data_IF_028629374528
#
_entry.id   IF_028629374528
#
_cell.length_a   1.000
_cell.length_b   1.000
_cell.length_c   1.000
_cell.angle_alpha   90.00
_cell.angle_beta   90.00
_cell.angle_gamma   90.00
#
_symmetry.space_group_name_H-M   'P 1'
#
loop_
_entity.id
_entity.type
_entity.pdbx_description
1 polymer ?
#
# COMPACT_ATOMS: atom_id res chain seq x y z
N UNK A 1 -32.29 17.32 -16.31
CA UNK A 1 -31.62 16.51 -15.54
C UNK A 1 -32.48 15.83 -14.82
N UNK A 2 -32.39 14.85 -14.20
CA UNK A 2 -33.88 14.30 -13.30
C UNK A 2 -33.43 13.65 -12.34
N UNK A 3 -34.46 14.59 -10.91
CA UNK A 3 -33.95 14.79 -9.85
C UNK A 3 -34.99 13.80 -9.04
N UNK A 4 -34.20 12.82 -8.12
CA UNK A 4 -35.09 11.85 -7.70
C UNK A 4 -35.69 12.76 -5.70
N UNK A 5 -36.61 13.23 -5.44
CA UNK A 5 -37.27 13.47 -4.59
C UNK A 5 -37.05 12.60 -3.12
N UNK A 6 -36.44 13.39 -2.09
CA UNK A 6 -36.54 13.47 -0.69
C UNK A 6 -37.11 13.20 -0.22
N UNK A 7 -38.50 12.55 0.63
CA UNK A 7 -39.48 12.73 1.45
C UNK A 7 -39.06 12.21 2.70
N UNK A 8 -39.76 13.29 3.61
CA UNK A 8 -39.61 13.20 4.94
C UNK A 8 -40.95 12.90 5.41
N UNK A 9 -40.72 12.11 6.69
CA UNK A 9 -41.65 11.64 7.11
C UNK A 9 -41.44 11.42 8.76
N UNK A 10 -42.22 11.78 9.71
CA UNK A 10 -42.29 11.34 10.78
C UNK A 10 -42.79 10.18 11.63
N UNK A 11 -42.04 9.51 12.50
CA UNK A 11 -41.92 8.08 13.05
C UNK A 11 -41.39 8.21 14.52
N UNK A 12 -42.67 7.60 15.35
CA UNK A 12 -41.72 7.45 16.95
C UNK A 12 -40.98 8.49 17.56
N UNK A 13 -41.43 10.27 17.16
CA UNK A 13 -40.84 11.32 17.35
C UNK A 13 -39.82 11.74 16.04
N UNK A 14 -39.36 10.56 15.36
CA UNK A 14 -37.86 10.98 14.76
C UNK A 14 -38.42 11.19 13.38
N UNK A 15 -37.49 12.23 12.68
CA UNK A 15 -37.62 12.28 11.35
C UNK A 15 -37.22 11.01 10.43
N UNK A 16 -37.94 10.06 9.35
CA UNK A 16 -37.47 9.34 8.37
C UNK A 16 -37.50 10.22 7.09
N UNK A 17 -36.26 9.62 6.09
CA UNK A 17 -35.95 10.61 5.13
C UNK A 17 -35.96 9.21 3.97
N UNK A 18 -36.99 9.54 3.27
CA UNK A 18 -37.39 7.92 2.11
C UNK A 18 -37.06 8.40 0.76
N UNK A 19 -35.93 7.51 -0.08
CA UNK A 19 -35.40 7.59 -1.48
C UNK A 19 -36.39 6.76 -1.97
N UNK A 20 -37.19 6.81 -2.99
CA UNK A 20 -37.51 5.68 -4.19
C UNK A 20 -36.64 4.93 -4.74
N UNK A 21 -36.72 3.53 -4.76
CA UNK A 21 -36.37 3.39 -5.66
C UNK A 21 -35.38 3.75 -6.88
N UNK A 22 -34.45 3.47 -6.93
CA UNK A 22 -33.35 4.28 -8.44
C UNK A 22 -32.97 2.84 -9.08
N UNK A 23 -33.34 3.05 -10.43
CA UNK A 23 -32.98 2.78 -11.17
C UNK A 23 -31.02 3.20 -11.86
N UNK A 24 -30.37 1.89 -12.10
CA UNK A 24 -29.28 1.98 -12.00
C UNK A 24 -29.06 2.13 -13.37
N UNK A 25 -28.39 3.56 -13.81
CA UNK A 25 -27.93 3.00 -15.49
C UNK A 25 -26.77 2.66 -15.52
N UNK A 26 -26.38 1.18 -15.73
CA UNK A 26 -25.56 0.58 -16.52
C UNK A 26 -25.20 0.96 -17.87
N UNK A 27 -24.10 1.45 -18.35
CA UNK A 27 -23.78 1.73 -19.58
C UNK A 27 -24.01 1.35 -21.00
N UNK A 28 -24.53 0.28 -20.51
CA UNK A 28 -25.44 -1.12 -22.07
C UNK A 28 -26.55 -1.20 -21.50
N UNK A 29 -26.82 -1.71 -20.78
CA UNK A 29 -28.42 -2.76 -20.02
C UNK A 29 -29.05 -2.19 -18.95
N UNK A 30 -30.40 -1.88 -19.38
CA UNK A 30 -30.78 -1.20 -18.04
C UNK A 30 -31.12 -2.47 -16.79
N UNK A 31 -30.15 -2.79 -16.18
CA UNK A 31 -30.33 -3.31 -15.23
C UNK A 31 -31.26 -2.93 -13.53
N UNK A 32 -32.45 -3.03 -13.68
CA UNK A 32 -32.98 -2.32 -12.48
C UNK A 32 -32.34 -3.02 -11.29
N UNK A 33 -31.29 -2.95 -10.72
CA UNK A 33 -30.67 -3.65 -9.08
C UNK A 33 -31.71 -3.25 -8.18
N UNK A 34 -32.72 -3.64 -7.83
CA UNK A 34 -33.91 -3.40 -6.85
C UNK A 34 -32.81 -3.83 -5.45
N UNK A 35 -32.57 -2.49 -4.95
CA UNK A 35 -31.61 -3.03 -3.38
C UNK A 35 -33.04 -3.07 -2.55
N UNK A 36 -32.97 -4.45 -2.22
CA UNK A 36 -33.76 -5.29 -1.14
C UNK A 36 -34.27 -4.34 -0.04
N UNK A 37 -35.29 -3.43 0.12
CA UNK A 37 -35.49 -2.93 1.57
C UNK A 37 -36.12 -4.03 2.53
N UNK A 38 -35.48 -4.13 3.64
CA UNK A 38 -35.91 -5.29 4.90
C UNK A 38 -37.87 -5.36 5.00
N UNK A 39 -38.26 -4.76 4.51
CA UNK A 39 -39.78 -4.81 4.41
C UNK A 39 -40.47 -4.67 3.14
N UNK A 40 -39.67 -5.22 1.83
CA UNK A 40 -40.35 -5.43 0.80
C UNK A 40 -40.93 -4.27 -0.16
N UNK A 41 -40.60 -2.83 0.28
CA UNK A 41 -40.89 -1.77 -0.20
C UNK A 41 -40.14 -1.13 -1.44
N UNK A 42 -40.60 -0.62 -2.35
CA UNK A 42 -39.17 -0.22 -3.54
C UNK A 42 -38.51 1.07 -2.91
N UNK A 43 -38.75 1.49 -1.76
CA UNK A 43 -38.05 2.78 -1.59
C UNK A 43 -37.35 2.06 0.12
N UNK A 44 -36.12 2.75 0.31
CA UNK A 44 -35.29 2.87 1.25
C UNK A 44 -35.58 4.11 2.49
N UNK A 45 -35.83 3.75 3.40
CA UNK A 45 -35.81 5.07 4.86
C UNK A 45 -34.32 4.95 5.18
N UNK A 46 -33.82 6.12 5.57
CA UNK A 46 -32.36 6.79 6.38
C UNK A 46 -32.64 7.19 7.63
N UNK A 47 -31.85 7.24 8.39
CA UNK A 47 -31.70 7.82 9.59
C UNK A 47 -31.66 9.22 9.36
N UNK A 48 -30.84 9.91 8.98
CA UNK A 48 -30.28 11.10 8.67
C UNK A 48 -30.41 11.66 7.05
N UNK A 49 -31.02 13.16 6.86
CA UNK A 49 -30.99 13.45 5.69
C UNK A 49 -29.81 13.63 4.47
N UNK A 50 -28.11 13.28 5.33
CA UNK A 50 -27.39 13.53 4.51
C UNK A 50 -27.23 11.40 3.84
N UNK A 51 -27.31 10.98 4.55
CA UNK A 51 -27.57 9.58 4.30
C UNK A 51 -28.60 9.59 3.05
N UNK A 52 -29.19 9.85 2.81
CA UNK A 52 -30.27 10.03 1.84
C UNK A 52 -30.29 10.81 1.13
N UNK A 53 -29.02 11.85 0.75
CA UNK A 53 -28.63 12.25 -0.47
C UNK A 53 -27.28 11.39 -0.72
N UNK A 54 -26.70 11.04 0.03
CA UNK A 54 -25.45 9.99 -0.53
C UNK A 54 -25.88 9.58 -1.36
N UNK A 55 -26.88 8.63 -0.84
CA UNK A 55 -27.67 7.29 -1.51
C UNK A 55 -28.23 7.79 -2.69
N UNK A 56 -29.03 9.18 -3.14
CA UNK A 56 -28.97 9.56 -4.45
C UNK A 56 -27.88 9.68 -5.28
N UNK A 57 -27.19 10.61 -5.10
CA UNK A 57 -25.98 11.07 -5.61
C UNK A 57 -24.81 9.83 -6.19
N UNK A 58 -24.77 8.83 -4.49
CA UNK A 58 -23.96 7.78 -5.16
C UNK A 58 -24.74 7.01 -6.12
N UNK A 59 -25.75 7.04 -6.45
CA UNK A 59 -26.68 6.09 -8.07
C UNK A 59 -26.52 7.23 -9.12
N UNK A 60 -25.84 8.60 -9.15
CA UNK A 60 -25.47 8.82 -9.95
C UNK A 60 -26.98 9.87 -11.15
N UNK A 61 -27.77 10.29 -9.40
CA UNK A 61 -28.49 11.17 -9.65
C UNK A 61 -28.57 12.57 -8.92
N UNK A 62 -29.45 13.26 -9.33
CA UNK A 62 -29.92 15.06 -8.47
C UNK A 62 -30.65 14.76 -7.76
N UNK A 63 -30.89 15.11 -6.73
CA UNK A 63 -32.00 15.00 -5.53
C UNK A 63 -32.65 16.30 -5.08
N UNK A 64 -34.25 16.67 -4.87
CA UNK A 64 -34.96 17.14 -4.45
C UNK A 64 -35.36 17.11 -3.18
N UNK A 65 -35.14 17.97 -2.50
CA UNK A 65 -35.83 17.90 -1.04
C UNK A 65 -37.39 18.69 -0.81
N UNK A 66 -38.02 18.29 -0.15
CA UNK A 66 -39.36 18.65 0.40
C UNK A 66 -39.69 20.26 0.03
N UNK A 67 -38.48 21.05 0.73
CA UNK A 67 -38.43 22.30 0.91
C UNK A 67 -37.80 23.24 -0.93
N UNK A 68 -38.36 22.01 -1.96
CA UNK A 68 -38.19 22.39 -3.46
C UNK A 68 -36.24 22.64 -3.63
N UNK A 69 -35.81 22.55 -2.45
CA UNK A 69 -34.01 23.08 -2.92
C UNK A 69 -33.61 21.79 -3.21
N UNK A 70 -32.97 21.76 -4.00
CA UNK A 70 -32.22 20.92 -5.44
C UNK A 70 -30.97 20.66 -5.09
N UNK A 71 -30.02 19.58 -4.86
CA UNK A 71 -28.73 19.37 -5.17
C UNK A 71 -28.38 18.83 -6.43
N UNK A 72 -26.74 19.00 -6.83
CA UNK A 72 -26.71 18.08 -7.94
C UNK A 72 -25.58 17.21 -8.01
N UNK A 73 -25.65 16.46 -8.70
CA UNK A 73 -24.05 15.08 -8.41
C UNK A 73 -22.90 15.87 -9.09
N UNK A 74 -22.75 17.03 -9.53
CA UNK A 74 -21.48 18.18 -9.48
C UNK A 74 -21.11 18.06 -8.28
N UNK A 75 -21.76 18.74 -6.99
CA UNK A 75 -21.18 18.64 -5.98
C UNK A 75 -20.27 17.79 -5.38
N UNK A 76 -21.19 16.24 -5.76
CA UNK A 76 -20.75 14.82 -4.74
C UNK A 76 -19.57 14.22 -5.66
N UNK A 77 -19.45 14.59 -7.15
CA UNK A 77 -18.58 14.43 -7.90
C UNK A 77 -17.09 14.79 -7.00
N UNK A 78 -17.11 16.13 -6.90
CA UNK A 78 -15.76 16.22 -5.91
C UNK A 78 -15.62 15.99 -4.42
N UNK A 79 -16.63 15.61 -3.52
CA UNK A 79 -16.81 15.18 -2.56
C UNK A 79 -16.62 13.46 -2.98
N UNK A 80 -16.68 12.75 -3.73
CA UNK A 80 -16.90 11.11 -3.74
C UNK A 80 -15.41 10.99 -3.96
N UNK A 81 -14.53 12.16 -5.16
CA UNK A 81 -13.30 11.60 -5.40
C UNK A 81 -12.29 12.22 -4.54
N UNK A 82 -13.12 12.63 -3.06
CA UNK A 82 -11.94 13.07 -1.82
C UNK A 82 -12.59 12.11 -0.74
N UNK A 83 -13.78 11.37 -1.10
CA UNK A 83 -14.03 10.20 -0.19
C UNK A 83 -13.80 8.89 -1.13
N UNK A 84 -13.68 8.53 -2.10
CA UNK A 84 -13.14 7.65 -2.40
C UNK A 84 -12.18 6.66 -1.40
N UNK A 85 -12.93 5.40 -1.10
CA UNK A 85 -12.52 4.92 0.05
C UNK A 85 -11.13 4.69 -0.14
N UNK A 86 -9.63 5.03 -0.08
CA UNK A 86 -8.33 4.93 -0.70
C UNK A 86 -8.02 3.41 0.36
N UNK A 87 -7.98 2.35 -0.82
CA UNK A 87 -8.32 0.99 -0.48
C UNK A 87 -6.46 0.91 -0.50
N UNK A 88 -5.72 1.62 -0.91
CA UNK A 88 -4.08 0.94 -0.99
C UNK A 88 -4.19 2.02 0.29
N UNK A 89 -4.34 3.06 0.72
CA UNK A 89 -3.92 3.43 1.97
C UNK A 89 -4.68 2.92 3.32
N UNK A 90 -5.72 2.32 3.28
CA UNK A 90 -6.23 1.37 4.24
C UNK A 90 -5.14 -0.07 3.77
N UNK A 91 -4.71 -0.69 3.07
CA UNK A 91 -3.86 -1.71 2.63
C UNK A 91 -2.70 -1.57 3.89
N UNK A 92 -2.13 -0.37 3.28
CA UNK A 92 -0.55 0.00 3.65
C UNK A 92 -0.60 0.42 4.87
N UNK A 93 -1.56 1.03 5.57
CA UNK A 93 -1.66 1.34 7.46
C UNK A 93 -2.08 0.28 7.89
N UNK A 94 -3.09 -0.95 7.11
CA UNK A 94 -3.12 -2.29 7.81
C UNK A 94 -1.51 -3.32 8.17
N UNK A 95 -1.26 -3.30 7.08
CA UNK A 95 0.35 -3.83 7.58
C UNK A 95 1.33 -2.66 7.83
N UNK A 96 1.63 -1.82 8.09
CA UNK A 96 2.49 -1.00 8.60
C UNK A 96 1.99 -1.22 9.89
N UNK A 97 0.54 -1.28 10.73
CA UNK A 97 0.62 -1.49 11.81
C UNK A 97 1.01 -3.07 12.26
N UNK A 98 1.66 -4.06 11.33
CA UNK A 98 2.38 -5.07 11.89
C UNK A 98 3.13 -5.17 11.71
N UNK A 99 4.17 -4.45 11.12
CA UNK A 99 5.56 -4.42 11.41
C UNK A 99 6.82 -4.37 12.19
N UNK A 100 5.58 -3.86 13.62
CA UNK A 100 6.62 -3.94 14.85
C UNK A 100 5.69 -4.91 15.57
N UNK A 101 5.34 -5.81 15.04
CA UNK A 101 4.63 -6.69 15.80
C UNK A 101 5.46 -7.45 16.57
N UNK A 102 5.30 -8.08 18.05
CA UNK A 102 5.93 -8.56 18.92
C UNK A 102 5.72 -10.07 18.67
N UNK A 103 5.05 -10.43 17.55
CA UNK A 103 4.95 -11.66 16.82
C UNK A 103 5.98 -11.71 15.56
N UNK A 104 6.90 -12.62 15.67
CA UNK A 104 7.85 -12.36 14.62
C UNK A 104 7.47 -13.02 13.40
N UNK A 105 6.49 -13.91 13.12
CA UNK A 105 6.04 -14.34 12.13
C UNK A 105 4.54 -13.20 11.27
N UNK A 106 4.10 -12.75 11.97
CA UNK A 106 3.25 -11.90 12.00
C UNK A 106 4.11 -10.42 11.11
N UNK A 107 5.00 -10.02 11.89
CA UNK A 107 6.11 -9.23 11.52
C UNK A 107 6.96 -9.11 10.31
N UNK A 108 6.71 -10.09 9.80
CA UNK A 108 8.00 -11.13 8.77
C UNK A 108 7.34 -11.23 7.59
N UNK A 109 5.94 -11.71 7.53
CA UNK A 109 4.72 -11.47 6.71
C UNK A 109 4.07 -9.88 6.55
N UNK A 110 4.32 -9.02 7.43
CA UNK A 110 4.48 -7.71 7.20
C UNK A 110 4.92 -6.77 6.60
N UNK A 111 6.55 -7.28 6.55
CA UNK A 111 7.47 -6.84 5.80
C UNK A 111 7.83 -6.95 4.50
N UNK A 112 7.18 -8.57 4.15
CA UNK A 112 7.14 -8.65 2.68
C UNK A 112 5.72 -8.13 2.16
N UNK A 113 4.65 -7.96 3.21
CA UNK A 113 3.91 -6.93 2.25
C UNK A 113 3.98 -5.91 1.83
N UNK A 114 5.15 -4.99 2.66
CA UNK A 114 5.26 -3.46 2.49
C UNK A 114 5.68 -3.64 1.27
N UNK A 115 7.16 -4.62 0.82
CA UNK A 115 7.71 -4.40 -0.09
C UNK A 115 6.91 -4.98 -1.58
N UNK A 116 5.43 -5.11 -1.50
CA UNK A 116 4.72 -4.27 -2.54
C UNK A 116 4.49 -3.54 -3.17
N UNK A 117 4.59 -2.41 -2.14
CA UNK A 117 4.42 -0.57 -2.70
C UNK A 117 5.35 -0.15 -2.30
N UNK A 118 6.34 -0.27 -3.93
CA UNK A 118 6.97 1.21 -3.74
C UNK A 118 7.12 2.48 -3.69
N UNK A 119 7.64 3.10 -2.30
CA UNK A 119 7.99 4.23 -1.75
C UNK A 119 9.05 4.49 -0.91
N UNK A 120 9.58 5.82 -0.78
CA UNK A 120 10.64 6.21 -0.06
C UNK A 120 10.64 5.66 1.53
N UNK A 121 9.47 5.86 1.81
CA UNK A 121 8.71 5.22 3.13
C UNK A 121 9.46 3.43 3.69
N UNK A 122 8.63 3.08 2.23
CA UNK A 122 9.05 1.54 2.39
C UNK A 122 10.14 1.44 2.30
N UNK A 123 11.18 2.10 1.21
CA UNK A 123 12.39 1.65 1.34
C UNK A 123 13.37 1.84 2.64
N UNK A 124 12.84 3.16 3.49
CA UNK A 124 13.25 3.32 4.31
C UNK A 124 12.99 2.05 6.29
N UNK A 125 11.89 1.98 5.95
CA UNK A 125 11.65 0.83 6.94
C UNK A 125 12.12 -0.65 6.14
N UNK A 126 12.36 -0.93 5.18
CA UNK A 126 13.20 -2.32 4.79
C UNK A 126 14.81 -2.00 4.83
N UNK A 127 15.05 -1.08 4.62
CA UNK A 127 16.86 -0.78 5.45
C UNK A 127 16.70 -0.52 7.17
N UNK A 128 15.70 -0.08 7.57
CA UNK A 128 15.58 -0.45 9.25
C UNK A 128 16.06 -1.72 9.40
N UNK A 129 14.58 -2.45 8.85
CA UNK A 129 14.37 -4.20 9.54
C UNK A 129 15.83 -5.47 8.77
N UNK A 130 16.29 -4.73 7.99
CA UNK A 130 17.85 -5.62 7.70
C UNK A 130 19.07 -5.02 8.81
N UNK A 131 18.87 -4.44 9.61
CA UNK A 131 19.92 -4.04 11.04
C UNK A 131 19.20 -5.19 12.19
N UNK A 132 17.92 -5.74 12.15
CA UNK A 132 17.36 -6.06 13.18
C UNK A 132 17.67 -7.19 13.67
N UNK A 133 17.75 -8.08 14.88
CA UNK A 133 18.91 -8.74 15.74
C UNK A 133 18.30 -10.47 14.87
N UNK A 134 16.70 -11.02 14.61
CA UNK A 134 15.57 -11.73 13.91
C UNK A 134 16.36 -11.70 12.44
N UNK A 135 16.47 -13.43 12.34
CA UNK A 135 17.35 -13.62 10.89
C UNK A 135 15.84 -13.74 9.85
N UNK A 136 14.65 -14.06 10.34
CA UNK A 136 13.71 -14.18 9.64
C UNK A 136 13.02 -12.77 8.88
N UNK A 137 13.14 -12.08 10.08
CA UNK A 137 12.78 -10.50 9.38
C UNK A 137 14.04 -10.05 8.97
N UNK A 138 15.08 -10.00 8.91
CA UNK A 138 15.87 -9.47 8.10
C UNK A 138 16.09 -10.57 6.61
N UNK A 139 15.98 -11.77 6.51
CA UNK A 139 15.73 -12.48 5.40
C UNK A 139 14.89 -11.62 4.45
N UNK A 140 13.41 -11.18 4.87
CA UNK A 140 12.43 -11.01 4.45
C UNK A 140 12.56 -9.49 4.02
N UNK A 141 13.54 -8.39 5.32
CA UNK A 141 13.39 -7.34 4.32
C UNK A 141 14.57 -7.17 3.03
N UNK A 142 15.67 -8.13 3.56
CA UNK A 142 16.92 -8.21 2.19
C UNK A 142 16.17 -8.31 0.88
N UNK A 143 15.37 -9.59 0.76
CA UNK A 143 14.11 -10.00 -0.37
C UNK A 143 13.26 -8.84 -0.79
N UNK A 144 13.11 -7.96 0.16
CA UNK A 144 12.32 -6.90 -0.31
C UNK A 144 12.94 -6.23 -1.02
N UNK A 145 14.36 -5.75 -0.45
CA UNK A 145 14.65 -4.86 -1.55
C UNK A 145 15.53 -5.43 -2.53
N UNK A 146 15.84 -6.38 -2.59
CA UNK A 146 16.54 -7.06 -3.85
C UNK A 146 15.47 -6.93 -5.37
N UNK A 147 13.98 -7.19 -5.34
CA UNK A 147 13.06 -6.76 -5.80
C UNK A 147 12.65 -5.65 -6.54
N UNK A 148 13.80 -4.59 -6.08
CA UNK A 148 14.33 -3.03 -6.86
C UNK A 148 15.40 -3.03 -7.18
N UNK A 149 15.98 -4.39 -7.33
CA UNK A 149 17.52 -4.43 -8.08
C UNK A 149 18.09 -2.73 -8.14
N UNK A 150 18.59 -2.03 -9.33
CA UNK A 150 19.33 -1.19 -9.58
C UNK A 150 19.11 -0.19 -8.60
N UNK A 151 17.78 0.29 -8.43
CA UNK A 151 17.27 1.33 -7.62
C UNK A 151 17.41 1.80 -6.15
N UNK A 152 17.90 -0.05 -5.63
CA UNK A 152 18.05 0.03 -4.24
C UNK A 152 19.84 -0.20 -4.26
N UNK A 153 20.23 -0.17 -5.29
CA UNK A 153 22.11 -0.35 -5.20
C UNK A 153 23.02 1.19 -4.22
N UNK A 154 22.63 2.57 -4.29
CA UNK A 154 22.95 3.75 -3.79
C UNK A 154 22.69 3.54 -2.35
N UNK A 155 21.63 3.04 -2.04
CA UNK A 155 21.01 2.93 -0.86
C UNK A 155 21.38 1.49 -0.18
N UNK A 156 21.79 0.33 -0.57
CA UNK A 156 22.54 -0.71 -0.57
C UNK A 156 24.37 -0.41 0.02
N UNK A 157 24.81 0.36 -0.95
CA UNK A 157 26.00 0.78 -0.64
C UNK A 157 26.25 2.10 0.76
N UNK A 158 25.13 2.61 0.51
CA UNK A 158 25.48 3.64 2.34
C UNK A 158 25.31 2.55 3.39
N UNK A 159 24.25 1.65 3.28
CA UNK A 159 24.10 0.44 4.48
C UNK A 159 25.65 -0.33 4.61
N UNK A 160 26.72 0.09 3.79
CA UNK A 160 27.66 -0.61 3.93
C UNK A 160 28.70 -0.03 4.73
N UNK A 161 28.25 1.35 5.03
CA UNK A 161 28.59 2.29 5.78
C UNK A 161 27.84 2.06 7.68
N UNK A 162 26.80 1.90 7.81
CA UNK A 162 26.14 1.42 8.82
C UNK A 162 27.06 1.41 9.90
N UNK A 163 26.85 2.12 11.35
CA UNK A 163 27.45 1.75 12.39
C UNK A 163 27.05 0.44 13.47
N UNK A 164 25.71 -0.25 12.83
CA UNK A 164 25.44 -1.32 13.08
C UNK A 164 26.21 -2.40 11.94
N UNK A 165 26.77 -3.44 13.15
CA UNK A 165 27.69 -4.69 11.82
C UNK A 165 26.43 -5.67 11.05
N UNK A 166 25.07 -5.32 11.82
CA UNK A 166 24.22 -6.65 11.35
C UNK A 166 23.87 -5.81 10.05
N UNK A 167 23.41 -4.26 10.23
CA UNK A 167 23.05 -4.13 8.99
C UNK A 167 24.21 -4.35 7.89
N UNK A 168 25.08 -3.31 8.30
CA UNK A 168 26.36 -4.07 6.76
C UNK A 168 26.76 -5.43 6.25
N UNK A 169 26.32 -6.42 7.66
CA UNK A 169 26.78 -7.95 6.91
C UNK A 169 25.63 -7.95 5.88
N UNK A 170 24.02 -7.78 6.28
CA UNK A 170 23.07 -7.46 5.77
C UNK A 170 23.00 -6.89 4.41
N UNK A 171 23.27 -5.85 4.34
CA UNK A 171 23.85 -4.89 2.54
C UNK A 171 24.75 -5.99 1.90
N UNK A 172 25.70 -6.68 2.59
CA UNK A 172 26.42 -8.02 1.76
C UNK A 172 25.89 -8.65 0.85
N UNK A 173 24.56 -9.40 1.88
CA UNK A 173 24.08 -10.24 1.63
C UNK A 173 22.69 -9.57 0.26
N UNK A 174 22.09 -8.50 0.44
CA UNK A 174 21.61 -7.81 -0.40
C UNK A 174 22.76 -8.01 -1.81
N UNK A 175 24.10 -7.34 -1.77
CA UNK A 175 24.65 -7.55 -2.85
C UNK A 175 24.89 -9.05 -3.53
N UNK A 176 24.74 -9.69 -2.86
CA UNK A 176 25.11 -11.27 -3.36
C UNK A 176 23.86 -11.79 -3.70
N UNK A 177 22.45 -11.46 -3.38
CA UNK A 177 21.22 -11.56 -4.39
C UNK A 177 21.17 -11.10 -5.66
N UNK A 178 21.78 -9.97 -5.39
CA UNK A 178 21.86 -8.60 -6.45
C UNK A 178 22.60 -9.20 -8.22
N UNK A 179 23.95 -10.18 -7.43
CA UNK A 179 24.42 -10.40 -8.14
C UNK A 179 24.08 -11.89 -9.25
N UNK A 180 22.92 -12.01 -8.87
CA UNK A 180 22.15 -13.16 -10.07
C UNK A 180 20.98 -12.61 -10.63
N UNK A 181 20.54 -11.28 -10.50
CA UNK A 181 19.48 -10.22 -10.70
C UNK A 181 19.46 -9.87 -12.33
N UNK A 182 18.95 -9.86 -13.17
CA UNK A 182 19.16 -8.95 -14.25
C UNK A 182 18.86 -7.49 -14.10
N UNK A 183 19.43 -6.74 -15.41
CA UNK A 183 19.63 -5.13 -15.35
C UNK A 183 20.29 -4.67 -14.36
N UNK A 184 21.15 -5.28 -13.28
CA UNK A 184 21.97 -4.27 -12.66
C UNK A 184 23.70 -4.08 -12.39
N UNK A 185 23.72 -3.06 -12.97
CA UNK A 185 24.98 -3.08 -12.50
C UNK A 185 26.24 -3.24 -11.43
N UNK A 186 26.59 -4.34 -11.62
CA UNK A 186 27.47 -5.04 -10.52
C UNK A 186 28.43 -4.67 -10.50
N UNK A 187 29.31 -4.04 -11.36
CA UNK A 187 30.80 -3.03 -11.42
C UNK A 187 30.69 -2.14 -10.08
N UNK A 188 29.42 -1.72 -9.82
CA UNK A 188 29.08 -0.46 -8.73
C UNK A 188 29.68 -1.16 -7.21
N UNK A 189 29.39 -2.29 -7.39
CA UNK A 189 29.92 -3.24 -5.88
C UNK A 189 31.16 -3.63 -5.73
N UNK A 190 32.27 -3.47 -6.61
CA UNK A 190 33.30 -3.67 -6.05
C UNK A 190 34.17 -3.16 -5.45
N UNK A 191 34.10 -1.38 -5.54
CA UNK A 191 34.94 -0.71 -4.70
C UNK A 191 34.72 -0.68 -3.02
N UNK A 192 33.27 -0.83 -3.48
CA UNK A 192 32.77 -0.42 -1.88
C UNK A 192 32.66 -2.04 -1.35
N UNK A 193 32.54 -3.52 -1.67
CA UNK A 193 32.55 -4.06 -1.01
C UNK A 193 34.33 -4.39 -0.70
N UNK A 194 35.09 -3.92 -1.86
CA UNK A 194 36.14 -4.22 -1.27
C UNK A 194 36.95 -3.39 -0.39
N UNK A 195 36.79 -2.23 -0.02
CA UNK A 195 36.64 -1.15 1.51
C UNK A 195 36.34 -2.05 2.25
N UNK A 196 35.24 -2.85 2.52
CA UNK A 196 34.17 -3.64 3.42
C UNK A 196 35.14 -4.75 3.90
N UNK A 197 36.06 -4.66 3.25
CA UNK A 197 37.18 -6.34 3.48
C UNK A 197 37.78 -5.96 4.73
N UNK A 198 38.25 -4.68 5.04
CA UNK A 198 38.89 -4.17 6.19
C UNK A 198 37.91 -3.97 7.46
N UNK A 199 36.62 -4.16 7.63
CA UNK A 199 35.92 -3.86 8.54
C UNK A 199 36.20 -4.51 10.20
N UNK A 200 36.03 -3.74 10.80
CA UNK A 200 36.27 -4.45 12.15
C UNK A 200 35.51 -5.33 12.59
N UNK A 201 34.46 -5.33 12.44
CA UNK A 201 33.44 -6.97 12.56
C UNK A 201 34.35 -8.18 11.68
N UNK A 202 35.04 -9.03 12.09
CA UNK A 202 35.65 -10.22 11.91
C UNK A 202 34.39 -10.93 10.68
N UNK A 203 32.68 -11.10 11.68
CA UNK A 203 31.71 -11.84 10.54
C UNK A 203 31.58 -10.85 9.29
N UNK A 204 31.90 -9.60 9.61
CA UNK A 204 31.75 -8.56 7.91
C UNK A 204 32.96 -8.84 7.52
N UNK A 205 33.84 -8.93 7.60
CA UNK A 205 34.94 -9.13 6.97
C UNK A 205 35.41 -9.86 6.06
N UNK A 206 34.74 -11.19 6.86
CA UNK A 206 34.95 -12.43 6.10
C UNK A 206 33.71 -12.83 5.01
N UNK A 207 32.56 -12.15 5.22
CA UNK A 207 31.58 -11.95 4.17
C UNK A 207 31.60 -10.74 2.83
N UNK A 208 32.29 -10.26 3.30
CA UNK A 208 32.93 -9.24 2.64
C UNK A 208 33.90 -10.07 1.30
N UNK A 209 34.33 -11.02 1.95
CA UNK A 209 35.99 -11.06 0.86
C UNK A 209 35.43 -12.10 0.01
N UNK A 210 34.14 -12.76 0.44
CA UNK A 210 33.12 -13.78 0.01
C UNK A 210 32.05 -13.22 -0.87
N UNK A 211 31.66 -12.30 -0.99
CA UNK A 211 30.79 -11.10 -1.92
C UNK A 211 31.45 -10.47 -2.65
N UNK A 212 32.75 -10.49 -2.57
CA UNK A 212 33.43 -9.21 -3.42
C UNK A 212 34.53 -10.67 -4.61
N UNK A 213 34.74 -12.00 -4.05
CA UNK A 213 34.74 -12.98 -5.46
C UNK A 213 33.55 -12.77 -6.08
N UNK A 214 31.81 -13.41 -5.63
CA UNK A 214 30.97 -13.28 -6.52
C UNK A 214 30.97 -12.28 -7.42
N UNK A 215 30.95 -11.41 -6.96
CA UNK A 215 30.51 -10.01 -7.59
C UNK A 215 31.64 -9.86 -8.93
N UNK A 216 32.75 -10.07 -8.56
CA UNK A 216 34.13 -10.20 -9.80
C UNK A 216 33.63 -10.92 -10.01
N UNK A 217 33.02 -12.29 -10.01
CA UNK A 217 32.95 -13.60 -10.88
C UNK A 217 31.86 -13.15 -12.05
N UNK A 218 30.79 -12.45 -11.59
CA UNK A 218 29.32 -11.81 -12.00
C UNK A 218 29.79 -10.68 -13.52
N UNK A 219 30.86 -9.85 -12.94
CA UNK A 219 31.15 -9.02 -13.59
C UNK A 219 32.29 -9.26 -15.04
N UNK A 220 32.89 -10.11 -14.40
CA UNK A 220 33.45 -10.88 -15.52
C UNK A 220 32.99 -11.71 -16.73
N UNK A 221 31.56 -12.52 -16.52
CA UNK A 221 30.72 -12.79 -17.14
C UNK A 221 29.60 -12.17 -17.82
N UNK A 222 29.45 -10.80 -17.40
CA UNK A 222 28.98 -9.65 -18.39
C UNK A 222 29.90 -8.32 -19.20
N UNK A 223 31.13 -8.68 -18.78
CA UNK A 223 32.32 -7.82 -19.88
C UNK A 223 32.69 -8.78 -20.61
#
# INVERSE_FOLDING_TARGET
MQYIPIKVSEKDGKEIYTVPAIPLKNSNRTVVQKIPHPLGTDAITYSTLDEAKDAVTRAGFSYMLPNGQKGTNATVKQKVVQHGTNYEEIVLDTIKDKINSSNTSVCAAAILAIAQFPSEETFDILFEKIGEDNDQIRKNAISGICRYGQIMSERIINALKSPNWVTRNSALNCIVNLTEAENVDISQFIIPVSETCNDINTIVQANALSTLAKVYQQYKKNS
#
